data_IF_297642581190
#
_entry.id   IF_297642581190
#
_cell.length_a   1.000
_cell.length_b   1.000
_cell.length_c   1.000
_cell.angle_alpha   90.00
_cell.angle_beta   90.00
_cell.angle_gamma   90.00
#
_symmetry.space_group_name_H-M   'P 1'
#
loop_
_entity.id
_entity.type
_entity.pdbx_description
1 polymer ?
#
# COMPACT_ATOMS: atom_id res chain seq x y z
N UNK A 1 -11.72 -6.87 -18.64
CA UNK A 1 -11.25 -6.90 -18.19
C UNK A 1 -10.93 -6.39 -16.91
N UNK A 2 -10.86 -6.71 -16.69
CA UNK A 2 -10.72 -7.14 -15.46
C UNK A 2 -10.40 -5.87 -14.78
N UNK A 3 -10.24 -5.47 -14.08
CA UNK A 3 -9.99 -5.00 -12.97
C UNK A 3 -9.26 -5.08 -12.34
N UNK A 4 -9.17 -4.61 -11.39
CA UNK A 4 -7.45 -4.66 -10.17
C UNK A 4 -8.37 -5.63 -9.61
N UNK A 5 -7.76 -6.18 -8.98
CA UNK A 5 -7.92 -7.51 -7.56
C UNK A 5 -7.60 -6.27 -6.41
N UNK A 6 -8.11 -6.03 -5.68
CA UNK A 6 -7.37 -5.58 -4.44
C UNK A 6 -6.03 -6.67 -3.90
N UNK A 7 -6.44 -7.68 -3.60
CA UNK A 7 -5.51 -8.80 -3.21
C UNK A 7 -4.18 -8.90 -3.83
N UNK A 8 -3.92 -8.19 -5.18
CA UNK A 8 -2.87 -8.83 -5.60
C UNK A 8 -2.58 -7.33 -5.74
N UNK A 9 -3.37 -6.29 -5.73
CA UNK A 9 -2.44 -5.03 -5.64
C UNK A 9 -1.56 -4.61 -4.41
N UNK A 10 -2.23 -5.28 -3.24
CA UNK A 10 -1.86 -5.23 -1.99
C UNK A 10 -0.29 -5.55 -1.59
N UNK A 11 -0.37 -6.97 -2.53
CA UNK A 11 0.64 -8.04 -2.58
C UNK A 11 1.73 -7.35 -3.29
N UNK A 12 1.59 -6.87 -4.63
CA UNK A 12 2.50 -6.33 -5.08
C UNK A 12 2.79 -4.92 -4.40
N UNK A 13 2.46 -4.00 -3.93
CA UNK A 13 2.77 -2.96 -3.30
C UNK A 13 3.48 -3.84 -2.23
N UNK A 14 3.29 -4.52 -1.53
CA UNK A 14 4.10 -5.14 -0.50
C UNK A 14 5.44 -5.64 -0.80
N UNK A 15 5.30 -6.30 -2.19
CA UNK A 15 6.70 -6.62 -2.15
C UNK A 15 7.76 -5.64 -3.15
N UNK A 16 7.09 -4.67 -3.11
CA UNK A 16 8.08 -3.17 -4.33
C UNK A 16 8.54 -2.74 -2.85
N UNK A 17 7.84 -2.19 -2.01
CA UNK A 17 7.71 -1.46 -0.84
C UNK A 17 9.50 -1.29 -0.31
N UNK A 18 10.31 -2.46 -0.34
CA UNK A 18 11.64 -2.40 -0.03
C UNK A 18 12.60 -1.51 -1.31
N UNK A 19 12.01 -1.62 -2.38
CA UNK A 19 12.55 -1.22 -3.78
C UNK A 19 11.87 0.73 -3.89
N UNK A 20 11.15 0.77 -3.02
CA UNK A 20 10.59 2.41 -2.95
C UNK A 20 11.59 3.66 -2.20
N UNK A 21 12.50 4.09 -2.97
CA UNK A 21 13.38 5.10 -1.85
C UNK A 21 13.39 6.12 -2.09
N UNK A 22 12.29 6.99 -2.54
CA UNK A 22 12.16 8.53 -2.74
C UNK A 22 10.77 8.43 -1.92
N UNK A 23 10.72 9.82 -1.68
CA UNK A 23 9.13 10.37 -0.96
C UNK A 23 8.41 10.11 -1.57
N UNK A 24 8.52 10.39 -2.94
CA UNK A 24 7.03 10.35 -4.12
C UNK A 24 6.87 9.04 -4.46
N UNK A 25 7.19 7.89 -4.80
CA UNK A 25 7.32 6.95 -4.65
C UNK A 25 6.33 6.01 -3.46
N UNK A 26 7.00 6.02 -2.39
CA UNK A 26 6.04 5.75 -0.98
C UNK A 26 4.72 6.61 -0.45
N UNK A 27 4.86 7.86 -1.09
CA UNK A 27 3.97 8.80 -1.07
C UNK A 27 2.52 8.68 -2.01
N UNK A 28 2.70 7.67 -3.38
CA UNK A 28 2.11 7.08 -3.83
C UNK A 28 1.11 6.29 -4.05
N UNK A 29 2.59 4.51 -3.42
CA UNK A 29 1.89 3.67 -2.92
C UNK A 29 0.66 3.64 -1.96
N UNK A 30 1.55 4.82 -0.50
CA UNK A 30 0.34 4.92 0.19
C UNK A 30 -1.02 5.55 -0.11
N UNK A 31 -1.14 6.51 -0.77
CA UNK A 31 -2.19 6.97 -1.19
C UNK A 31 -3.05 5.82 -1.90
N UNK A 32 -2.21 4.88 -2.60
CA UNK A 32 -3.00 3.59 -3.56
C UNK A 32 -3.51 2.75 -2.34
N UNK A 33 -3.09 2.67 -1.43
CA UNK A 33 -3.50 1.60 -0.39
C UNK A 33 -4.41 2.11 0.53
N UNK A 34 -4.51 3.31 0.79
CA UNK A 34 -5.49 4.01 1.56
C UNK A 34 -6.78 4.08 0.58
N UNK A 35 -6.64 4.11 -0.58
CA UNK A 35 -7.79 4.52 -1.37
C UNK A 35 -8.30 2.92 -1.40
N UNK A 36 -7.88 1.73 -1.36
CA UNK A 36 -7.95 0.58 -1.92
C UNK A 36 -8.61 -0.38 -0.32
N UNK A 37 -8.36 0.74 0.75
CA UNK A 37 -9.04 0.02 2.20
C UNK A 37 -9.97 0.41 2.52
N UNK A 38 -10.82 1.58 1.49
CA UNK A 38 -12.23 1.94 1.66
C UNK A 38 -12.82 0.97 0.52
N UNK A 39 -12.56 0.44 -0.37
CA UNK A 39 -13.27 -0.59 -1.32
C UNK A 39 -13.05 -2.36 -1.01
N UNK A 40 -11.91 -2.65 -0.12
CA UNK A 40 -11.68 -4.15 -0.24
C UNK A 40 -12.57 -4.73 0.80
N UNK A 41 -12.84 -6.19 0.90
CA UNK A 41 -13.54 -6.44 1.89
C UNK A 41 -12.96 -6.67 3.23
N UNK A 42 -13.76 -6.90 4.21
CA UNK A 42 -13.02 -6.72 5.82
C UNK A 42 -12.09 -7.72 6.21
N UNK A 43 -11.90 -9.13 4.94
CA UNK A 43 -10.63 -9.85 5.86
C UNK A 43 -9.51 -9.48 4.84
N UNK A 44 -9.33 -8.53 4.20
CA UNK A 44 -8.08 -7.62 3.71
C UNK A 44 -7.74 -6.72 4.32
N UNK A 45 -8.49 -6.13 5.45
CA UNK A 45 -8.47 -4.77 6.13
C UNK A 45 -7.03 -4.80 6.97
N UNK A 46 -7.12 -5.43 7.85
CA UNK A 46 -6.13 -6.09 8.62
C UNK A 46 -4.78 -5.89 7.87
N UNK A 47 -3.99 -6.87 6.71
CA UNK A 47 -3.19 -6.60 5.76
C UNK A 47 -3.33 -5.45 5.05
N UNK A 48 -3.92 -4.85 4.37
CA UNK A 48 -3.59 -3.19 4.59
C UNK A 48 -3.62 -2.11 5.55
N UNK A 49 -4.20 -2.62 6.66
CA UNK A 49 -3.89 -1.66 7.93
C UNK A 49 -2.03 -1.58 7.89
N UNK A 50 -1.51 -2.54 8.13
CA UNK A 50 -0.35 -3.25 8.52
C UNK A 50 0.57 -2.73 7.01
N UNK A 51 0.31 -3.03 5.92
CA UNK A 51 0.88 -2.33 4.97
C UNK A 51 0.45 -0.30 5.15
N UNK A 52 -0.47 0.22 5.33
CA UNK A 52 -0.32 1.48 5.52
C UNK A 52 0.68 1.99 6.77
N UNK A 53 0.53 1.23 7.76
CA UNK A 53 1.59 1.85 8.65
C UNK A 53 2.76 1.66 8.18
N UNK A 54 3.58 0.62 7.45
CA UNK A 54 4.88 0.33 7.20
C UNK A 54 5.13 1.24 6.06
N UNK A 55 4.32 1.48 5.61
CA UNK A 55 4.94 2.74 3.97
C UNK A 55 4.87 4.30 4.87
N UNK A 56 3.45 4.75 6.34
CA UNK A 56 3.72 5.83 6.73
C UNK A 56 5.55 5.52 7.50
N UNK A 57 5.36 4.69 8.06
CA UNK A 57 6.91 4.51 8.92
C UNK A 57 8.15 5.05 7.55
N UNK A 58 7.77 4.42 6.42
CA UNK A 58 9.23 4.46 5.68
C UNK A 58 9.08 5.53 4.79
N UNK A 59 7.81 6.43 4.72
CA UNK A 59 7.77 7.85 4.28
C UNK A 59 8.46 8.89 5.73
N UNK A 60 8.41 8.61 7.13
CA UNK A 60 9.12 9.29 8.21
C UNK A 60 10.37 9.15 7.84
N UNK A 61 10.65 7.99 7.51
CA UNK A 61 12.28 7.73 7.57
C UNK A 61 12.96 8.60 6.24
N UNK A 62 12.01 8.85 5.57
CA UNK A 62 12.57 9.85 4.19
C UNK A 62 12.55 11.02 4.18
N UNK A 63 11.86 11.63 5.48
CA UNK A 63 11.83 13.04 5.24
C UNK A 63 13.51 13.74 5.88
#
# INVERSE_FOLDING_TARGET
MSGVTPYITLAQIAARMKDMNTYAEVNEALDEVEYLFEVIPPELQDPAETLILQLREKLKNLE
#
